data_IF_027334039953
#
_entry.id   IF_027334039953
#
_cell.length_a   1.000
_cell.length_b   1.000
_cell.length_c   1.000
_cell.angle_alpha   90.00
_cell.angle_beta   90.00
_cell.angle_gamma   90.00
#
_symmetry.space_group_name_H-M   'P 1'
#
loop_
_entity.id
_entity.type
_entity.pdbx_description
1 polymer ?
#
# COMPACT_ATOMS: atom_id res chain seq x y z
N UNK A 1 10.10 7.69 -7.94
CA UNK A 1 9.18 7.44 -7.38
C UNK A 1 8.75 5.70 -6.80
N UNK A 2 7.87 5.85 -6.03
CA UNK A 2 7.40 4.53 -5.72
C UNK A 2 6.15 3.73 -5.85
N UNK A 3 6.24 2.50 -6.05
CA UNK A 3 5.15 1.82 -6.47
C UNK A 3 4.29 0.53 -5.43
N UNK A 4 3.29 0.51 -5.06
CA UNK A 4 2.57 0.06 -4.29
C UNK A 4 1.98 -1.55 -4.41
N UNK A 5 2.17 -2.70 -4.06
CA UNK A 5 1.68 -3.98 -4.43
C UNK A 5 1.24 -4.82 -3.62
N UNK A 6 -0.23 -4.72 -4.00
CA UNK A 6 -0.82 -5.77 -2.54
C UNK A 6 -1.44 -6.71 -3.32
N UNK A 7 -0.85 -7.82 -2.76
CA UNK A 7 -1.60 -9.50 -3.19
C UNK A 7 -1.09 -9.51 -5.19
N UNK A 8 0.26 -8.57 -4.87
CA UNK A 8 0.46 -8.73 -6.87
C UNK A 8 -0.67 -7.80 -7.52
N UNK A 9 -1.25 -6.98 -6.74
CA UNK A 9 -2.37 -6.16 -7.40
C UNK A 9 -1.82 -4.54 -7.35
N UNK A 10 -1.60 -3.79 -8.38
CA UNK A 10 -0.84 -2.11 -8.37
C UNK A 10 -1.74 -1.16 -7.96
N UNK A 11 -1.56 -0.49 -6.99
CA UNK A 11 -2.02 0.25 -6.07
C UNK A 11 -2.29 1.61 -6.97
N UNK A 12 -3.58 2.24 -7.22
CA UNK A 12 -3.62 3.20 -7.67
C UNK A 12 -2.51 5.00 -7.71
N UNK A 13 -2.72 4.95 -6.23
CA UNK A 13 -1.67 6.16 -5.65
C UNK A 13 -0.97 5.52 -4.90
N UNK A 14 -0.12 5.86 -4.24
CA UNK A 14 0.84 5.68 -3.12
C UNK A 14 0.18 6.37 -2.35
N UNK A 15 -0.01 5.88 -1.06
CA UNK A 15 0.01 6.60 0.34
C UNK A 15 0.49 8.08 0.54
N UNK A 16 -0.05 9.37 0.77
CA UNK A 16 0.41 10.45 1.34
C UNK A 16 1.67 10.10 2.50
N UNK A 17 1.00 9.71 3.52
CA UNK A 17 1.10 9.12 4.92
C UNK A 17 1.18 8.01 5.30
N UNK A 18 2.48 7.29 5.81
CA UNK A 18 1.73 5.75 6.53
C UNK A 18 2.83 6.02 7.78
N UNK A 19 1.78 5.23 9.04
CA UNK A 19 2.23 4.93 9.92
C UNK A 19 2.63 3.66 10.43
N UNK A 20 3.84 3.34 10.59
CA UNK A 20 4.91 2.07 11.00
C UNK A 20 5.03 2.02 12.05
N UNK A 21 4.61 0.97 12.83
CA UNK A 21 4.94 0.22 14.18
C UNK A 21 6.49 -0.91 13.97
N UNK A 22 7.23 -0.73 14.54
CA UNK A 22 8.31 -1.66 14.74
C UNK A 22 8.71 -1.87 16.41
N UNK A 23 8.23 -2.94 17.11
CA UNK A 23 8.62 -2.99 18.41
C UNK A 23 7.76 -1.90 19.39
N UNK A 24 7.99 -0.89 19.75
CA UNK A 24 7.45 0.13 20.94
C UNK A 24 7.80 1.14 19.91
N UNK A 25 8.35 1.13 18.83
CA UNK A 25 8.54 2.65 18.03
C UNK A 25 7.65 2.23 17.11
N UNK A 26 7.15 3.91 16.61
CA UNK A 26 5.87 4.36 15.59
C UNK A 26 6.22 5.54 15.29
N UNK A 27 6.25 5.56 13.92
CA UNK A 27 7.39 6.18 13.04
C UNK A 27 5.79 6.99 11.87
N UNK A 28 5.97 8.34 11.57
CA UNK A 28 4.32 8.82 10.89
C UNK A 28 5.74 8.97 9.59
N UNK A 29 5.10 8.05 8.09
CA UNK A 29 6.73 9.12 6.83
C UNK A 29 5.29 9.34 6.12
N UNK A 30 5.97 10.29 5.50
CA UNK A 30 5.04 11.30 4.53
C UNK A 30 5.88 11.29 3.07
N UNK A 31 5.28 10.90 2.45
CA UNK A 31 5.82 10.09 0.92
C UNK A 31 5.53 10.99 0.02
N UNK A 32 4.80 12.26 0.13
CA UNK A 32 4.50 13.50 -0.90
C UNK A 32 6.21 13.78 -1.47
N UNK A 33 7.18 13.95 -0.66
CA UNK A 33 8.09 14.37 -0.86
C UNK A 33 9.19 13.45 -1.30
N UNK A 34 9.40 12.60 -1.39
CA UNK A 34 10.38 11.35 -2.06
C UNK A 34 11.47 10.94 -1.47
N UNK A 35 11.35 11.55 -0.07
CA UNK A 35 12.67 11.56 0.35
C UNK A 35 12.74 10.07 1.78
N UNK A 36 11.58 9.47 1.60
CA UNK A 36 11.58 8.30 3.04
C UNK A 36 11.89 7.32 2.63
N UNK A 37 13.08 6.65 2.39
CA UNK A 37 13.30 5.64 1.56
C UNK A 37 13.34 4.35 3.05
N UNK A 38 12.95 4.55 3.99
CA UNK A 38 12.89 4.16 5.29
C UNK A 38 11.64 3.23 5.67
N UNK A 39 10.86 3.28 4.83
CA UNK A 39 9.07 2.84 5.18
C UNK A 39 9.18 1.07 5.08
N UNK A 40 9.88 0.34 3.86
CA UNK A 40 9.57 -1.10 3.76
C UNK A 40 10.99 -1.45 4.17
N UNK A 41 12.18 -0.73 4.59
CA UNK A 41 13.24 -1.21 5.06
C UNK A 41 13.10 -2.69 6.04
N UNK A 42 14.02 -3.28 6.14
CA UNK A 42 14.13 -4.35 6.74
C UNK A 42 14.85 -3.94 8.16
N UNK A 43 14.31 -4.44 9.50
CA UNK A 43 13.43 -5.74 9.60
C UNK A 43 11.83 -4.52 8.96
N UNK A 44 11.56 -6.14 8.60
CA UNK A 44 9.56 -5.66 8.29
C UNK A 44 8.59 -5.07 9.02
N UNK A 45 7.87 -3.97 9.25
CA UNK A 45 7.15 -3.40 10.40
C UNK A 45 6.61 -4.48 11.06
N UNK A 46 6.24 -4.37 11.87
CA UNK A 46 5.10 -4.81 12.64
C UNK A 46 3.75 -4.90 12.24
N UNK A 47 3.35 -3.40 12.35
CA UNK A 47 2.03 -2.89 11.85
C UNK A 47 2.18 -1.86 10.84
N UNK A 48 1.21 -1.51 9.58
CA UNK A 48 1.31 -0.50 8.94
C UNK A 48 0.46 -0.06 8.72
N UNK A 49 -0.03 1.47 8.42
CA UNK A 49 -1.29 1.71 8.30
C UNK A 49 -1.20 3.16 7.59
N UNK A 50 -1.76 3.22 7.04
CA UNK A 50 -2.07 3.88 5.51
C UNK A 50 -3.43 4.20 5.19
N UNK A 51 -3.70 5.35 4.22
CA UNK A 51 -5.23 5.22 3.25
C UNK A 51 -4.76 5.29 1.85
N UNK A 52 -5.49 4.83 0.75
CA UNK A 52 -5.31 4.50 -0.34
C UNK A 52 -6.65 5.27 -1.06
N UNK A 53 -6.81 6.09 -2.05
CA UNK A 53 -7.95 6.87 -2.88
C UNK A 53 -8.13 6.03 -3.65
N UNK A 54 -9.56 5.40 -4.17
CA UNK A 54 -9.73 4.77 -5.25
C UNK A 54 -11.03 5.76 -6.08
N UNK A 55 -10.52 6.39 -7.33
CA UNK A 55 -11.33 7.37 -8.02
C UNK A 55 -12.66 6.47 -8.41
N UNK A 56 -13.67 7.16 -8.61
CA UNK A 56 -14.73 6.76 -9.23
C UNK A 56 -14.64 6.37 -10.85
N UNK A 57 -14.02 7.60 -11.97
CA UNK A 57 -13.65 7.37 -12.88
C UNK A 57 -12.11 6.97 -13.28
N UNK A 58 -12.18 6.97 -14.21
CA UNK A 58 -10.23 6.32 -14.87
C UNK A 58 -9.95 8.38 -15.01
N UNK A 59 -9.06 8.40 -14.14
CA UNK A 59 -8.71 9.68 -13.97
C UNK A 59 -7.15 9.67 -13.84
N UNK A 60 -6.49 10.63 -14.74
CA UNK A 60 -5.33 10.90 -15.09
C UNK A 60 -4.70 10.95 -13.57
N UNK A 61 -4.84 10.80 -12.67
CA UNK A 61 -3.91 10.83 -11.39
C UNK A 61 -3.69 9.45 -11.07
N UNK A 62 -4.33 8.68 -11.62
CA UNK A 62 -3.73 6.59 -11.54
C UNK A 62 -2.24 7.28 -11.75
N UNK A 63 -1.42 7.22 -11.38
CA UNK A 63 -0.07 7.62 -11.56
C UNK A 63 0.98 6.80 -12.22
N UNK A 64 -0.23 5.72 -12.94
CA UNK A 64 0.74 4.59 -13.56
C UNK A 64 -0.13 3.42 -14.29
N UNK A 65 -0.09 3.61 -15.68
CA UNK A 65 -0.79 3.10 -16.38
C UNK A 65 -1.25 1.47 -16.08
N UNK A 66 -2.67 1.24 -16.02
CA UNK A 66 -3.14 0.07 -15.05
C UNK A 66 -3.43 0.00 -13.53
N UNK A 67 -3.03 1.06 -13.23
CA UNK A 67 -3.10 1.73 -11.45
C UNK A 67 -4.62 1.79 -11.69
N UNK A 68 -5.78 1.69 -11.77
CA UNK A 68 -7.06 2.24 -12.22
C UNK A 68 -7.80 0.86 -11.49
N UNK A 69 -8.32 1.23 -10.55
CA UNK A 69 -8.88 -0.10 -9.66
C UNK A 69 -10.63 1.02 -9.22
N UNK A 70 -11.43 0.24 -9.86
CA UNK A 70 -12.85 0.64 -9.65
C UNK A 70 -13.02 0.58 -8.09
N UNK A 71 -13.57 1.06 -7.72
CA UNK A 71 -14.16 1.19 -6.06
C UNK A 71 -14.85 0.02 -5.98
N UNK A 72 -15.76 -0.87 -6.73
CA UNK A 72 -16.48 -2.10 -6.86
C UNK A 72 -15.59 -3.42 -6.43
N UNK A 73 -14.40 -3.10 -7.50
CA UNK A 73 -13.29 -4.40 -7.44
C UNK A 73 -12.58 -4.15 -6.66
N UNK A 74 -12.46 -3.19 -5.21
CA UNK A 74 -11.54 -3.10 -4.79
C UNK A 74 -12.16 -3.42 -3.74
N UNK A 75 -14.05 -3.53 -3.10
CA UNK A 75 -14.42 -4.30 -2.22
C UNK A 75 -13.82 -5.59 -2.42
N UNK A 76 -14.08 -6.84 -3.60
CA UNK A 76 -14.18 -7.73 -3.49
C UNK A 76 -12.38 -7.78 -3.55
N UNK A 77 -11.12 -7.44 -3.79
CA UNK A 77 -10.27 -7.28 -3.08
C UNK A 77 -10.05 -7.22 -1.68
N UNK A 78 -10.56 -6.47 -0.70
CA UNK A 78 -10.57 -6.58 0.55
C UNK A 78 -10.67 -7.61 1.29
N UNK A 79 -12.25 -8.07 0.18
CA UNK A 79 -12.97 -9.10 0.89
C UNK A 79 -11.66 -10.76 0.93
N UNK A 80 -11.16 -10.24 -0.16
CA UNK A 80 -9.51 -11.68 -0.62
C UNK A 80 -9.03 -11.48 0.63
N UNK A 81 -8.55 -10.14 0.81
CA UNK A 81 -6.87 -9.89 1.71
C UNK A 81 -7.86 -9.85 3.04
N UNK A 82 -9.21 -10.40 3.79
CA UNK A 82 -9.67 -10.59 4.82
C UNK A 82 -9.16 -11.95 5.26
N UNK A 83 -9.49 -13.18 4.31
CA UNK A 83 -8.66 -13.96 4.48
C UNK A 83 -7.95 -14.99 4.64
N UNK A 84 -6.92 -14.67 3.92
CA UNK A 84 -5.55 -14.81 4.09
C UNK A 84 -4.33 -13.83 3.86
N UNK A 85 -3.26 -14.29 4.91
CA UNK A 85 -2.37 -13.07 4.31
C UNK A 85 -1.69 -13.21 2.87
N UNK A 86 -1.47 -12.20 2.63
CA UNK A 86 -0.64 -11.74 1.44
C UNK A 86 0.31 -11.21 1.27
N UNK A 87 1.13 -10.67 0.03
CA UNK A 87 2.32 -9.91 0.02
C UNK A 87 2.00 -8.39 -0.33
N UNK A 88 3.13 -7.83 0.45
CA UNK A 88 2.68 -6.40 0.35
C UNK A 88 4.75 -6.05 -0.28
N UNK A 89 4.16 -5.34 -1.53
CA UNK A 89 5.56 -5.12 -2.46
C UNK A 89 5.42 -3.67 -2.59
N UNK A 90 6.75 -3.09 -2.33
CA UNK A 90 6.95 -1.66 -2.38
C UNK A 90 8.12 -1.44 -3.36
N UNK A 91 7.92 -1.12 -4.67
CA UNK A 91 9.00 -0.54 -5.19
C UNK A 91 9.51 0.87 -5.74
N UNK A 92 10.99 1.12 -5.82
CA UNK A 92 11.30 2.26 -5.91
C UNK A 92 11.61 2.50 -7.07
N UNK A 93 11.02 2.58 -7.95
CA UNK A 93 11.35 2.78 -9.16
C UNK A 93 11.47 4.28 -9.87
N UNK A 94 12.46 4.54 -10.99
CA UNK A 94 12.90 5.73 -11.94
C UNK A 94 12.10 6.30 -12.82
N UNK A 95 11.69 7.34 -13.32
CA UNK A 95 10.80 7.67 -14.40
C UNK A 95 11.22 6.92 -16.16
N UNK A 96 12.45 6.23 -15.95
CA UNK A 96 13.39 5.70 -17.00
C UNK A 96 12.54 3.94 -16.72
N UNK A 97 12.07 3.86 -16.02
CA UNK A 97 11.46 2.31 -15.51
C UNK A 97 12.42 1.65 -14.89
N UNK A 98 13.77 1.87 -14.41
CA UNK A 98 14.59 1.58 -13.86
C UNK A 98 14.37 1.15 -12.14
N UNK A 99 14.80 0.07 -11.95
CA UNK A 99 14.26 -0.29 -10.13
C UNK A 99 15.75 -0.31 -9.70
N UNK A 100 15.28 0.74 -8.65
CA UNK A 100 16.67 1.08 -7.99
C UNK A 100 16.49 0.74 -6.65
N UNK A 101 14.85 -0.01 -5.31
CA UNK A 101 15.31 -0.68 -4.62
C UNK A 101 13.79 -1.33 -4.83
N UNK A 102 13.81 -2.53 -3.81
CA UNK A 102 12.50 -3.25 -3.49
C UNK A 102 12.33 -3.93 -2.34
N UNK A 103 10.90 -3.83 -1.17
CA UNK A 103 10.93 -4.01 -0.25
C UNK A 103 9.54 -5.03 -0.53
N UNK A 104 9.61 -6.21 0.31
CA UNK A 104 8.81 -6.97 -0.05
C UNK A 104 8.32 -7.80 1.46
N UNK A 105 6.97 -7.93 1.46
CA UNK A 105 6.61 -8.72 3.38
C UNK A 105 5.55 -9.30 2.98
N UNK A 106 5.03 -10.31 4.13
CA UNK A 106 3.79 -11.17 4.09
C UNK A 106 3.19 -10.23 5.26
N UNK A 107 1.99 -9.74 5.60
CA UNK A 107 0.97 -9.07 6.17
C UNK A 107 -0.65 -9.82 5.90
N UNK A 108 -0.75 -9.49 7.22
CA UNK A 108 -2.36 -9.77 7.45
C UNK A 108 -3.24 -8.39 7.55
N UNK A 109 -4.36 -8.56 6.78
CA UNK A 109 -5.03 -7.75 7.19
C UNK A 109 -5.97 -7.43 8.80
N UNK A 110 -5.68 -6.40 8.96
CA UNK A 110 -5.85 -6.46 11.03
C UNK A 110 -7.11 -5.27 10.38
N UNK A 111 -7.32 -4.23 9.54
CA UNK A 111 -8.72 -3.11 9.99
C UNK A 111 -8.90 -2.49 8.83
N UNK A 112 -9.60 -2.41 8.47
CA UNK A 112 -10.24 -1.75 6.67
C UNK A 112 -11.07 -0.84 7.03
N UNK A 113 -11.02 0.48 7.13
CA UNK A 113 -12.37 1.70 7.24
C UNK A 113 -12.68 2.08 5.51
N UNK A 114 -13.62 1.63 5.59
CA UNK A 114 -13.95 2.72 4.03
C UNK A 114 -14.96 3.78 4.05
N UNK A 115 -14.13 5.09 3.59
CA UNK A 115 -15.54 5.89 3.43
C UNK A 115 -15.66 6.31 2.01
N UNK A 116 -17.03 6.45 1.76
CA UNK A 116 -17.26 6.73 0.45
C UNK A 116 -17.42 8.46 0.32
N UNK A 117 -16.90 8.60 -0.52
CA UNK A 117 -16.43 10.72 -0.59
C UNK A 117 -17.95 11.11 -1.79
N UNK A 118 -18.29 12.22 -2.04
CA UNK A 118 -19.38 13.03 -2.51
C UNK A 118 -19.26 12.56 -4.03
N UNK A 119 -17.78 12.57 -4.67
CA UNK A 119 -17.78 12.55 -6.39
C UNK A 119 -17.67 10.59 -6.58
N UNK A 120 -18.52 10.18 -5.33
CA UNK A 120 -18.47 8.78 -5.83
C UNK A 120 -16.66 7.88 -5.46
N UNK A 121 -15.73 8.40 -5.13
CA UNK A 121 -14.45 7.98 -5.03
C UNK A 121 -14.86 7.31 -4.08
N UNK A 122 -13.94 6.26 -3.18
CA UNK A 122 -13.50 5.89 -1.93
C UNK A 122 -12.22 5.75 -0.91
N UNK A 123 -12.32 6.52 -0.34
CA UNK A 123 -10.82 6.08 0.58
C UNK A 123 -10.63 5.14 1.81
N UNK A 124 -9.83 4.60 1.33
CA UNK A 124 -9.57 3.23 2.26
C UNK A 124 -8.46 3.47 3.41
N UNK A 125 -8.82 3.86 4.55
CA UNK A 125 -7.57 3.59 5.61
C UNK A 125 -7.22 1.28 6.09
N UNK A 126 -6.37 1.20 5.92
CA UNK A 126 -6.45 0.09 5.69
C UNK A 126 -5.40 -0.09 6.72
N UNK A 127 -5.04 -1.14 7.89
CA UNK A 127 -4.10 -1.08 8.93
C UNK A 127 -3.82 -3.18 8.73
N UNK A 128 -2.26 -3.44 8.01
CA UNK A 128 -2.26 -4.62 8.21
C UNK A 128 -0.68 -4.71 8.94
N UNK A 129 -0.83 -6.16 9.48
CA UNK A 129 0.18 -6.65 10.48
C UNK A 129 0.53 -7.89 10.02
N UNK A 130 2.26 -7.65 10.11
CA UNK A 130 3.23 -8.50 9.72
C UNK A 130 2.76 -10.17 10.12
N UNK A 131 2.61 -10.66 8.76
CA UNK A 131 2.05 -12.40 9.21
C UNK A 131 3.79 -13.25 9.43
N UNK A 132 3.72 -13.64 10.79
CA UNK A 132 4.48 -14.65 11.34
C UNK A 132 4.96 -15.62 10.20
N UNK A 133 6.50 -15.59 9.92
CA UNK A 133 6.93 -16.66 8.88
C UNK A 133 6.96 -16.49 7.45
N UNK A 134 6.19 -15.78 7.37
CA UNK A 134 6.96 -15.07 6.03
C UNK A 134 8.34 -14.58 5.43
N UNK A 135 8.77 -15.20 4.24
CA UNK A 135 10.14 -14.91 3.76
C UNK A 135 10.40 -13.49 3.30
N UNK A 136 11.31 -12.38 4.33
CA UNK A 136 11.71 -11.12 3.82
C UNK A 136 12.23 -11.77 2.88
N UNK A 137 12.38 -11.22 1.57
CA UNK A 137 13.19 -11.40 0.16
C UNK A 137 13.72 -9.84 0.09
N UNK A 138 15.25 -9.72 0.57
CA UNK A 138 16.25 -8.60 0.32
C UNK A 138 16.31 -8.57 -1.09
#
# INVERSE_FOLDING_TARGET
>A
MYKLFINGRLMPIFPDETVITRGDCTTIARLADGYDRAIFSPPAPDEIEFSLDFPATNTEFATWEGGFIRPGEFYDELTSLSQWPFRVIAIAAGDDGSLFDSYSFNATLKRATLKRNNDGSVTAALKLKRYPGGAEIL
#
